data_IF_311909287233
#
_entry.id   IF_311909287233
#
_cell.length_a   1.000
_cell.length_b   1.000
_cell.length_c   1.000
_cell.angle_alpha   90.00
_cell.angle_beta   90.00
_cell.angle_gamma   90.00
#
_symmetry.space_group_name_H-M   'P 1'
#
loop_
_entity.id
_entity.type
_entity.pdbx_description
1 polymer ?
#
# COMPACT_ATOMS: atom_id res chain seq x y z
N UNK A 1 -27.66 -2.79 31.19
CA UNK A 1 -28.13 -2.72 29.75
C UNK A 1 -26.82 -3.75 28.84
N UNK A 2 -27.40 -4.96 28.45
CA UNK A 2 -26.28 -6.22 28.12
C UNK A 2 -26.30 -5.72 26.72
N UNK A 3 -25.01 -6.01 26.32
CA UNK A 3 -24.74 -5.64 24.71
C UNK A 3 -24.16 -7.36 24.80
N UNK A 4 -24.69 -7.60 23.27
CA UNK A 4 -24.63 -8.94 22.88
C UNK A 4 -23.09 -9.32 22.93
N UNK A 5 -22.86 -10.55 23.10
CA UNK A 5 -21.50 -11.11 23.03
C UNK A 5 -21.55 -12.15 21.61
N UNK A 6 -20.97 -11.64 20.46
CA UNK A 6 -20.30 -12.39 19.44
C UNK A 6 -19.99 -13.85 19.54
N UNK A 7 -20.38 -14.68 19.14
CA UNK A 7 -19.83 -16.25 19.41
C UNK A 7 -19.33 -16.50 17.89
N UNK A 8 -17.97 -16.46 17.15
CA UNK A 8 -17.54 -17.09 16.21
C UNK A 8 -17.23 -18.41 16.86
N UNK A 9 -17.32 -19.32 16.71
CA UNK A 9 -16.68 -20.93 16.90
C UNK A 9 -16.17 -21.31 15.32
N UNK A 10 -14.94 -21.76 15.46
CA UNK A 10 -14.44 -21.87 14.21
C UNK A 10 -13.96 -23.80 14.23
N UNK A 11 -15.14 -24.59 14.16
CA UNK A 11 -14.61 -25.86 14.17
C UNK A 11 -14.46 -26.41 13.15
N UNK A 12 -13.16 -26.48 12.75
CA UNK A 12 -12.15 -26.99 11.49
C UNK A 12 -12.11 -28.71 12.29
N UNK A 13 -13.13 -29.63 11.16
CA UNK A 13 -12.22 -31.13 11.13
C UNK A 13 -11.43 -30.88 9.87
N UNK A 14 -10.19 -31.25 10.19
CA UNK A 14 -9.24 -31.74 9.28
C UNK A 14 -8.25 -32.00 9.32
N UNK A 15 -8.19 -33.31 8.89
CA UNK A 15 -6.48 -34.19 8.62
C UNK A 15 -5.72 -33.26 8.59
N UNK A 16 -4.21 -33.33 9.44
CA UNK A 16 -3.08 -32.68 8.82
C UNK A 16 -1.92 -34.29 8.76
N UNK A 17 -1.52 -34.43 7.63
CA UNK A 17 -0.69 -35.51 7.95
C UNK A 17 0.62 -34.67 7.79
N UNK A 18 1.53 -35.07 8.55
CA UNK A 18 3.05 -34.32 8.76
C UNK A 18 3.93 -35.76 8.88
N UNK A 19 4.32 -35.84 7.78
CA UNK A 19 5.57 -37.13 7.09
C UNK A 19 7.01 -36.68 7.77
N UNK A 20 7.17 -36.40 9.33
CA UNK A 20 8.30 -36.03 9.71
C UNK A 20 9.45 -37.62 10.12
N UNK A 21 10.33 -37.63 9.31
CA UNK A 21 10.88 -38.54 9.31
C UNK A 21 12.48 -38.26 10.65
N UNK A 22 12.73 -38.73 11.25
CA UNK A 22 13.13 -39.80 12.57
C UNK A 22 14.27 -38.21 13.12
N UNK A 23 14.76 -38.46 14.34
CA UNK A 23 14.35 -38.41 15.85
C UNK A 23 14.54 -38.01 16.74
N UNK A 24 13.68 -38.34 18.10
CA UNK A 24 14.11 -38.31 19.12
C UNK A 24 12.60 -38.40 20.01
N UNK A 25 12.33 -39.15 21.22
CA UNK A 25 11.19 -39.13 21.46
C UNK A 25 10.73 -38.09 22.26
N UNK A 26 9.20 -37.56 21.91
CA UNK A 26 8.43 -36.91 22.24
C UNK A 26 6.78 -37.99 21.93
N UNK A 27 6.91 -38.82 22.23
CA UNK A 27 5.37 -39.50 21.62
C UNK A 27 4.36 -39.12 22.62
N UNK A 28 4.02 -37.66 22.08
CA UNK A 28 2.31 -37.26 22.26
C UNK A 28 1.15 -38.19 22.30
N UNK A 29 1.07 -38.99 22.88
CA UNK A 29 0.07 -39.92 22.59
C UNK A 29 -1.37 -38.98 23.16
N UNK A 30 -1.88 -38.31 21.59
CA UNK A 30 -3.05 -37.86 21.77
C UNK A 30 -4.36 -38.78 21.86
N UNK A 31 -5.02 -38.46 22.91
CA UNK A 31 -6.27 -39.31 23.03
C UNK A 31 -7.27 -38.49 22.42
N UNK A 32 -8.37 -39.69 21.69
CA UNK A 32 -9.70 -39.21 20.60
C UNK A 32 -10.29 -37.88 20.85
N UNK A 33 -10.33 -37.15 22.37
CA UNK A 33 -11.29 -36.18 22.45
C UNK A 33 -10.63 -34.77 23.04
N UNK A 34 -9.50 -34.34 22.10
CA UNK A 34 -8.68 -33.40 22.87
C UNK A 34 -8.65 -31.99 21.76
N UNK A 35 -9.24 -30.87 22.45
CA UNK A 35 -10.15 -29.51 22.00
C UNK A 35 -9.46 -28.69 22.28
N UNK A 36 -8.71 -27.96 21.22
CA UNK A 36 -8.03 -26.96 21.35
C UNK A 36 -8.76 -25.58 21.11
N UNK A 37 -9.27 -24.70 22.13
CA UNK A 37 -10.06 -23.59 21.77
C UNK A 37 -9.26 -22.01 21.86
N UNK A 38 -9.60 -21.29 20.68
CA UNK A 38 -9.55 -19.72 21.02
C UNK A 38 -10.71 -19.11 21.16
N UNK A 39 -10.55 -18.42 21.95
CA UNK A 39 -11.63 -17.02 22.09
C UNK A 39 -11.19 -15.74 22.19
N UNK A 40 -11.47 -15.32 20.93
CA UNK A 40 -11.45 -13.79 21.67
C UNK A 40 -12.65 -12.52 21.82
N UNK A 41 -12.70 -12.08 22.87
CA UNK A 41 -13.10 -11.36 23.42
C UNK A 41 -13.22 -9.84 23.20
N UNK A 42 -13.79 -8.91 22.44
CA UNK A 42 -13.74 -7.79 22.27
C UNK A 42 -14.78 -6.18 23.00
N UNK A 43 -14.31 -5.63 23.72
CA UNK A 43 -14.75 -4.49 24.63
C UNK A 43 -14.69 -3.18 23.43
N UNK A 44 -15.50 -2.37 23.41
CA UNK A 44 -15.57 -1.10 22.81
C UNK A 44 -15.95 -0.15 23.66
N UNK A 45 -15.20 1.12 23.91
CA UNK A 45 -14.90 1.72 25.44
C UNK A 45 -14.92 3.50 24.34
N UNK A 46 -15.79 4.09 23.91
CA UNK A 46 -16.24 5.17 23.42
C UNK A 46 -17.41 5.70 22.76
N UNK A 47 -17.67 7.23 22.24
CA UNK A 47 -18.69 7.45 21.17
C UNK A 47 -18.64 6.93 20.01
N UNK A 48 -17.25 6.85 19.68
CA UNK A 48 -17.37 6.47 18.33
C UNK A 48 -15.74 5.04 17.95
N UNK A 49 -16.38 4.33 19.08
CA UNK A 49 -15.27 2.94 19.24
C UNK A 49 -13.96 3.50 18.84
N UNK A 50 -13.24 4.51 19.58
CA UNK A 50 -11.85 4.85 19.70
C UNK A 50 -11.15 4.13 20.33
N UNK A 51 -11.35 3.76 21.51
CA UNK A 51 -11.04 2.67 22.33
C UNK A 51 -11.30 0.95 22.46
N UNK A 52 -10.67 0.36 22.00
CA UNK A 52 -11.00 -1.25 21.52
C UNK A 52 -10.05 -1.80 22.36
N UNK A 53 -10.75 -2.55 23.28
CA UNK A 53 -9.74 -3.74 23.50
C UNK A 53 -10.47 -4.82 23.51
N UNK A 54 -9.50 -5.96 23.06
CA UNK A 54 -9.71 -6.94 22.73
C UNK A 54 -8.74 -7.85 23.44
N UNK A 55 -9.27 -9.41 24.24
CA UNK A 55 -8.32 -10.44 24.86
C UNK A 55 -8.67 -11.55 24.39
N UNK A 56 -7.28 -12.50 24.07
CA UNK A 56 -7.38 -13.68 22.90
C UNK A 56 -7.21 -14.75 24.80
N UNK A 57 -8.24 -15.72 24.33
CA UNK A 57 -7.49 -16.80 25.79
C UNK A 57 -7.93 -17.76 24.69
N UNK A 58 -6.71 -18.98 25.07
CA UNK A 58 -6.70 -20.13 24.84
C UNK A 58 -6.74 -20.87 25.49
N UNK A 59 -7.77 -22.15 25.64
CA UNK A 59 -7.84 -23.34 26.27
C UNK A 59 -7.53 -24.66 25.25
N UNK A 60 -7.19 -25.56 26.52
CA UNK A 60 -6.81 -26.91 25.65
C UNK A 60 -7.85 -27.87 26.73
N UNK A 61 -9.28 -28.21 26.27
CA UNK A 61 -9.80 -29.50 26.94
C UNK A 61 -10.62 -28.48 28.22
N UNK A 62 -11.10 -27.63 27.91
CA UNK A 62 -11.44 -26.68 29.03
C UNK A 62 -10.45 -26.22 30.17
N UNK A 63 -9.36 -26.41 29.90
CA UNK A 63 -8.54 -25.44 30.69
C UNK A 63 -7.79 -23.99 30.21
N UNK A 64 -7.89 -23.12 30.60
CA UNK A 64 -7.23 -22.00 30.03
C UNK A 64 -5.69 -22.28 30.08
N UNK A 65 -4.76 -22.00 28.53
CA UNK A 65 -3.37 -21.91 28.84
C UNK A 65 -2.99 -20.46 28.74
N UNK A 66 -3.62 -19.97 28.02
CA UNK A 66 -2.93 -18.44 27.90
C UNK A 66 -4.00 -17.22 27.16
N UNK A 67 -3.75 -16.25 27.39
CA UNK A 67 -4.66 -14.93 27.25
C UNK A 67 -3.07 -14.14 27.18
N UNK A 68 -3.75 -13.48 25.51
CA UNK A 68 -3.36 -11.89 25.38
C UNK A 68 -4.32 -10.72 25.61
N UNK A 69 -3.47 -9.80 26.14
CA UNK A 69 -4.69 -8.66 26.52
C UNK A 69 -4.12 -7.38 25.89
N UNK A 70 -4.58 -6.92 24.73
CA UNK A 70 -3.98 -5.75 23.87
C UNK A 70 -4.01 -4.61 24.53
N UNK A 71 -4.48 -3.75 25.38
CA UNK A 71 -4.29 -2.91 26.73
C UNK A 71 -2.77 -3.18 27.41
N UNK A 72 -2.43 -4.25 27.47
CA UNK A 72 -1.09 -4.95 28.26
C UNK A 72 -0.01 -5.05 27.00
N UNK A 73 -0.66 -5.06 26.01
CA UNK A 73 0.19 -5.69 24.83
C UNK A 73 1.07 -6.61 25.09
N UNK A 74 0.69 -7.81 25.79
CA UNK A 74 1.24 -9.25 26.47
C UNK A 74 0.14 -10.22 26.52
N UNK A 75 0.99 -11.59 26.24
CA UNK A 75 0.58 -12.88 26.81
C UNK A 75 1.05 -13.02 28.10
N UNK A 76 0.38 -14.12 28.99
CA UNK A 76 0.60 -14.69 29.89
C UNK A 76 0.16 -16.00 29.72
N UNK A 77 0.86 -17.07 29.95
CA UNK A 77 0.98 -18.06 30.14
C UNK A 77 -0.03 -18.62 31.86
N UNK A 78 -0.68 -19.40 31.92
CA UNK A 78 -1.06 -20.16 33.26
C UNK A 78 -0.92 -21.87 33.26
N UNK A 79 -0.05 -22.37 32.38
CA UNK A 79 0.51 -23.54 32.68
C UNK A 79 1.49 -23.65 32.31
N UNK A 80 2.46 -24.67 32.45
CA UNK A 80 3.91 -24.89 32.22
C UNK A 80 3.89 -24.63 31.16
N UNK A 81 3.79 -25.43 30.08
CA UNK A 81 3.86 -25.49 28.51
C UNK A 81 3.23 -23.76 28.13
N UNK A 82 2.26 -23.35 28.50
CA UNK A 82 1.86 -22.00 28.08
C UNK A 82 3.07 -20.86 28.61
N UNK A 83 3.23 -20.97 30.11
CA UNK A 83 4.08 -19.94 30.18
C UNK A 83 5.68 -19.66 29.71
N UNK A 84 6.45 -20.82 29.08
CA UNK A 84 7.27 -20.87 28.17
C UNK A 84 6.86 -20.31 27.13
N UNK A 85 5.48 -20.69 26.30
CA UNK A 85 5.05 -20.37 25.48
C UNK A 85 4.88 -18.58 25.13
N UNK A 86 4.62 -18.63 26.08
CA UNK A 86 4.04 -16.74 26.60
C UNK A 86 5.58 -16.02 26.85
N UNK A 87 6.67 -16.52 26.86
CA UNK A 87 7.84 -15.96 27.18
C UNK A 87 8.53 -15.74 25.66
N UNK A 88 8.10 -16.82 24.77
CA UNK A 88 8.90 -16.75 23.44
C UNK A 88 7.79 -15.92 22.24
N UNK A 89 6.51 -15.98 22.69
CA UNK A 89 5.89 -14.96 21.99
C UNK A 89 5.48 -13.74 22.38
N UNK A 90 5.75 -13.05 23.38
CA UNK A 90 6.04 -12.36 23.67
C UNK A 90 7.53 -11.15 23.40
N UNK A 91 8.49 -12.07 23.14
CA UNK A 91 9.35 -11.99 22.53
C UNK A 91 9.37 -11.65 20.88
N UNK A 92 8.27 -12.46 20.35
CA UNK A 92 8.32 -12.89 18.63
C UNK A 92 8.18 -10.99 18.47
N UNK A 93 9.04 -11.04 17.99
CA UNK A 93 9.29 -9.11 16.88
C UNK A 93 7.38 -9.08 15.85
N UNK A 94 7.41 -10.32 15.49
CA UNK A 94 5.72 -10.51 14.51
C UNK A 94 4.64 -10.09 15.82
N UNK A 95 4.41 -10.62 16.63
CA UNK A 95 3.21 -10.92 17.25
C UNK A 95 3.08 -9.15 18.08
N UNK A 96 4.10 -8.42 18.11
CA UNK A 96 4.01 -7.34 18.75
C UNK A 96 3.90 -5.64 18.40
N UNK A 97 3.86 -5.46 16.91
CA UNK A 97 3.08 -4.62 16.44
C UNK A 97 3.61 -4.84 14.59
N UNK A 98 2.49 -5.61 14.43
CA UNK A 98 2.22 -6.58 13.13
C UNK A 98 1.00 -5.22 12.56
N UNK A 99 1.77 -3.93 12.44
CA UNK A 99 0.97 -2.68 11.78
C UNK A 99 1.91 -1.90 10.87
N UNK A 100 1.62 -2.07 9.69
CA UNK A 100 2.64 -1.42 8.69
C UNK A 100 1.73 -0.51 8.17
N UNK A 101 2.18 1.24 7.83
CA UNK A 101 1.73 1.85 7.31
C UNK A 101 1.81 1.85 5.33
N UNK A 102 0.21 2.56 5.21
CA UNK A 102 0.27 2.28 3.80
C UNK A 102 1.21 3.26 2.83
N UNK A 103 2.16 2.57 1.63
CA UNK A 103 2.67 3.22 1.15
C UNK A 103 2.00 3.77 -0.19
N UNK A 104 1.12 5.38 0.02
CA UNK A 104 0.48 5.75 -1.45
C UNK A 104 1.13 6.13 -2.40
N UNK A 105 0.32 5.78 -3.59
CA UNK A 105 0.46 6.32 -4.97
C UNK A 105 -0.34 6.90 -5.36
N UNK A 106 -0.34 8.27 -6.04
CA UNK A 106 -1.55 9.10 -6.55
C UNK A 106 -1.11 9.45 -8.21
N UNK A 107 -2.03 8.68 -8.91
CA UNK A 107 -1.41 8.79 -10.68
C UNK A 107 -2.98 9.52 -11.14
N UNK A 108 -2.77 9.82 -12.42
CA UNK A 108 -3.81 10.22 -13.31
C UNK A 108 -3.49 8.60 -14.65
N UNK A 109 -4.93 8.30 -14.76
CA UNK A 109 -5.01 7.29 -16.02
C UNK A 109 -5.63 7.60 -16.95
N UNK A 110 -5.08 7.35 -17.93
CA UNK A 110 -5.67 7.39 -19.45
C UNK A 110 -6.55 5.88 -19.72
N UNK A 111 -7.88 6.35 -19.87
CA UNK A 111 -8.40 5.12 -20.57
C UNK A 111 -8.55 4.72 -21.52
N UNK A 112 -8.04 3.47 -22.36
CA UNK A 112 -7.56 3.22 -23.99
C UNK A 112 -9.15 3.65 -24.94
N UNK A 113 -10.25 3.77 -24.50
CA UNK A 113 -11.09 3.94 -25.81
C UNK A 113 -11.25 5.60 -25.76
N UNK A 114 -10.74 6.90 -25.02
CA UNK A 114 -11.10 7.99 -25.38
C UNK A 114 -12.35 8.42 -24.86
N UNK A 115 -13.63 7.52 -24.68
CA UNK A 115 -14.77 7.82 -24.45
C UNK A 115 -15.05 8.53 -23.09
N UNK A 116 -14.13 7.94 -22.03
CA UNK A 116 -14.17 7.77 -20.68
C UNK A 116 -13.61 9.01 -20.10
N UNK A 117 -13.92 9.56 -18.89
CA UNK A 117 -13.20 10.67 -18.24
C UNK A 117 -11.46 10.22 -17.88
N UNK A 118 -10.96 11.20 -18.20
CA UNK A 118 -9.55 10.55 -17.48
C UNK A 118 -9.66 10.61 -15.89
N UNK A 119 -9.59 9.37 -14.83
CA UNK A 119 -9.28 8.83 -13.97
C UNK A 119 -8.01 9.10 -12.88
N UNK A 120 -8.62 9.49 -12.12
CA UNK A 120 -7.09 9.38 -10.72
C UNK A 120 -7.29 8.49 -9.91
N UNK A 121 -6.35 8.04 -9.83
CA UNK A 121 -6.11 6.57 -8.94
C UNK A 121 -5.32 6.50 -7.55
N UNK A 122 -5.85 6.96 -6.54
CA UNK A 122 -5.13 6.94 -5.48
C UNK A 122 -5.09 5.44 -4.93
N UNK A 123 -3.66 4.56 -4.65
CA UNK A 123 -3.47 3.44 -4.10
C UNK A 123 -2.90 3.23 -3.14
N UNK A 124 -3.23 2.72 -2.06
CA UNK A 124 -2.33 2.31 -1.16
C UNK A 124 -1.96 0.79 -0.72
N UNK A 125 -0.51 0.61 -0.63
CA UNK A 125 0.13 -0.60 -0.98
C UNK A 125 0.52 -1.21 0.32
N UNK A 126 0.90 -2.23 0.93
CA UNK A 126 2.22 -3.12 1.65
C UNK A 126 1.24 -2.90 3.29
N UNK A 127 -0.08 -2.19 3.50
CA UNK A 127 -0.34 -2.24 4.57
C UNK A 127 -0.79 -3.38 5.55
N UNK A 128 -1.20 -3.31 6.67
CA UNK A 128 -2.03 -4.07 7.63
C UNK A 128 -2.42 -3.07 8.84
N UNK A 129 -3.36 -3.36 9.55
CA UNK A 129 -4.42 -4.47 9.01
C UNK A 129 -5.20 -3.78 8.07
N UNK A 130 -6.30 -4.61 7.36
CA UNK A 130 -6.89 -4.19 6.15
C UNK A 130 -8.24 -3.26 6.25
N UNK A 131 -8.27 -2.36 7.40
CA UNK A 131 -8.92 -1.25 7.72
C UNK A 131 -8.09 -0.30 7.26
N UNK A 132 -9.11 0.10 5.84
CA UNK A 132 -8.26 1.39 5.82
C UNK A 132 -9.18 2.67 5.20
N UNK A 133 -9.73 3.74 5.38
CA UNK A 133 -10.50 4.82 4.80
C UNK A 133 -9.79 5.79 3.95
N UNK A 134 -9.97 5.89 2.83
CA UNK A 134 -9.33 6.78 1.65
C UNK A 134 -11.16 7.24 1.18
N UNK A 135 -10.93 9.30 1.46
CA UNK A 135 -11.83 9.87 1.23
C UNK A 135 -10.95 11.02 0.08
N UNK A 136 -11.66 11.57 -1.02
CA UNK A 136 -11.71 12.60 -2.22
C UNK A 136 -12.07 13.87 -1.73
N UNK A 137 -10.90 14.95 -2.22
CA UNK A 137 -10.59 16.19 -1.58
C UNK A 137 -11.06 16.82 -2.80
N UNK A 138 -11.65 17.55 -3.13
CA UNK A 138 -12.03 18.86 -4.07
C UNK A 138 -11.69 20.45 -3.47
N UNK A 139 -10.58 20.99 -3.28
CA UNK A 139 -10.23 22.12 -3.14
C UNK A 139 -10.94 22.21 -1.60
N UNK A 140 -10.21 21.04 -0.74
CA UNK A 140 -10.34 20.58 0.60
C UNK A 140 -12.12 20.66 1.46
N UNK A 141 -12.75 19.94 -0.07
CA UNK A 141 -14.33 19.83 0.57
C UNK A 141 -14.07 18.31 -0.12
N UNK A 142 -14.93 17.76 0.86
CA UNK A 142 -15.13 15.91 0.53
C UNK A 142 -15.60 15.83 -0.67
N UNK A 143 -15.77 14.88 -1.68
CA UNK A 143 -16.91 14.57 -2.99
C UNK A 143 -16.84 13.08 -2.61
N UNK A 144 -17.99 12.37 -3.02
CA UNK A 144 -18.34 11.26 -3.32
C UNK A 144 -18.61 10.88 -4.50
N UNK A 145 -18.91 12.05 -5.54
CA UNK A 145 -19.48 11.79 -7.02
C UNK A 145 -18.48 11.28 -7.80
N UNK A 146 -18.65 10.64 -8.84
CA UNK A 146 -17.23 9.50 -9.92
C UNK A 146 -16.47 9.04 -8.85
N UNK A 147 -16.64 8.50 -7.53
CA UNK A 147 -15.95 7.80 -6.75
C UNK A 147 -16.06 6.62 -6.76
N UNK A 148 -15.20 5.29 -6.95
CA UNK A 148 -15.37 3.83 -6.73
C UNK A 148 -13.71 3.24 -6.12
N UNK A 149 -14.09 2.23 -6.04
CA UNK A 149 -13.17 1.47 -4.75
C UNK A 149 -13.59 0.16 -4.82
N UNK A 150 -11.42 -0.41 -4.79
CA UNK A 150 -11.84 -1.89 -4.65
C UNK A 150 -12.20 -2.35 -3.52
N UNK A 151 -12.04 -3.34 -3.31
CA UNK A 151 -12.45 -3.95 -1.45
C UNK A 151 -10.56 -4.17 -1.24
N UNK A 152 -10.01 -4.61 -0.05
CA UNK A 152 -8.84 -4.91 -0.05
C UNK A 152 -8.26 -5.84 -0.76
N UNK A 153 -7.50 -5.90 -1.11
CA UNK A 153 -6.69 -6.84 -2.08
C UNK A 153 -5.71 -7.58 -1.38
N UNK A 154 -5.53 -9.34 -1.11
CA UNK A 154 -4.21 -9.40 0.15
C UNK A 154 -3.04 -9.35 -1.10
N UNK A 155 -1.87 -8.94 -0.51
CA UNK A 155 -0.83 -8.97 -1.33
C UNK A 155 0.13 -9.83 -0.48
N UNK A 156 0.34 -11.84 -0.52
CA UNK A 156 0.75 -12.53 0.20
C UNK A 156 0.07 -12.72 1.33
N UNK A 157 0.47 -13.18 2.06
CA UNK A 157 -0.17 -13.96 3.41
C UNK A 157 -0.29 -12.65 4.19
N UNK A 158 -0.23 -11.63 4.56
CA UNK A 158 -0.08 -10.64 5.57
C UNK A 158 -0.65 -9.21 4.57
N UNK A 159 -0.25 -8.72 3.93
CA UNK A 159 -0.18 -7.25 3.52
C UNK A 159 -1.71 -7.26 2.80
N UNK A 160 -2.23 -5.85 2.62
CA UNK A 160 -3.30 -5.17 1.57
C UNK A 160 -2.92 -4.46 0.65
N UNK A 161 -3.31 -4.20 -0.49
CA UNK A 161 -3.30 -3.21 -1.27
C UNK A 161 -4.64 -2.73 -1.35
N UNK A 162 -5.34 -1.38 -2.15
CA UNK A 162 -6.29 -0.67 -1.84
C UNK A 162 -6.48 0.41 -2.94
N UNK A 163 -7.31 0.34 -3.57
CA UNK A 163 -7.10 1.43 -4.83
C UNK A 163 -8.87 2.31 -4.83
N UNK A 164 -8.55 3.50 -4.58
CA UNK A 164 -9.82 4.42 -4.81
C UNK A 164 -9.55 4.94 -6.51
N UNK A 165 -10.38 5.63 -7.13
CA UNK A 165 -10.67 6.09 -8.17
C UNK A 165 -11.62 7.56 -8.31
N UNK A 166 -11.33 8.23 -9.03
CA UNK A 166 -12.25 9.34 -9.09
C UNK A 166 -12.56 9.75 -10.61
N UNK A 167 -13.22 9.51 -11.33
CA UNK A 167 -14.02 10.66 -12.24
C UNK A 167 -13.28 11.82 -12.24
N UNK A 168 -12.95 12.06 -13.12
CA UNK A 168 -12.28 13.72 -12.92
C UNK A 168 -12.04 14.47 -14.35
N UNK A 169 -12.38 15.78 -14.75
CA UNK A 169 -12.64 16.54 -15.59
C UNK A 169 -10.87 17.69 -14.93
N UNK A 170 -10.21 17.82 -16.19
CA UNK A 170 -9.27 18.83 -15.58
C UNK A 170 -10.23 20.43 -15.65
N UNK A 171 -9.89 21.21 -14.07
CA UNK A 171 -10.40 22.26 -14.34
C UNK A 171 -9.34 23.08 -13.71
N UNK A 172 -9.31 24.36 -14.54
CA UNK A 172 -7.62 25.30 -14.38
C UNK A 172 -7.97 25.59 -12.73
N UNK A 173 -6.78 25.55 -12.35
CA UNK A 173 -6.82 26.17 -10.59
C UNK A 173 -7.41 25.31 -9.81
N UNK A 174 -7.86 23.96 -9.84
CA UNK A 174 -8.66 23.49 -8.73
C UNK A 174 -7.56 22.23 -8.14
N UNK A 175 -7.74 21.98 -6.53
CA UNK A 175 -6.61 21.06 -5.78
C UNK A 175 -7.27 19.66 -5.55
N UNK A 176 -6.65 18.68 -6.26
CA UNK A 176 -7.05 17.56 -5.77
C UNK A 176 -6.66 16.93 -4.70
N UNK A 177 -7.10 16.38 -4.15
CA UNK A 177 -6.30 15.34 -3.21
C UNK A 177 -7.07 14.23 -2.47
N UNK A 178 -6.17 13.65 -2.05
CA UNK A 178 -6.90 11.81 -1.34
C UNK A 178 -6.55 12.23 0.03
N UNK A 179 -7.00 11.89 0.82
CA UNK A 179 -7.08 11.81 2.56
C UNK A 179 -7.07 10.33 2.98
N UNK A 180 -6.24 9.69 3.94
CA UNK A 180 -5.42 8.23 4.56
C UNK A 180 -6.29 8.50 5.52
N UNK A 181 -6.94 7.64 6.12
CA UNK A 181 -7.16 7.42 7.55
C UNK A 181 -6.41 5.42 7.63
N UNK A 182 -5.91 5.64 8.47
CA UNK A 182 -5.13 4.08 8.84
C UNK A 182 -4.69 4.06 10.17
N UNK A 183 -5.01 3.37 10.69
CA UNK A 183 -4.63 2.75 12.42
C UNK A 183 -3.05 3.01 13.06
N UNK A 184 -2.18 3.20 12.09
CA UNK A 184 -0.71 3.29 11.80
C UNK A 184 -0.23 4.76 11.53
N UNK A 185 -1.37 5.66 11.21
CA UNK A 185 -1.14 7.23 11.12
C UNK A 185 -1.40 7.90 12.46
N UNK A 186 -0.59 8.28 13.30
CA UNK A 186 -1.88 9.34 14.27
C UNK A 186 -2.77 10.40 13.51
N UNK A 187 -2.54 11.01 12.71
CA UNK A 187 -3.34 11.85 12.02
C UNK A 187 -3.80 11.38 10.33
N UNK A 188 -4.81 12.06 9.70
CA UNK A 188 -4.75 11.37 8.38
C UNK A 188 -3.77 12.25 7.34
N UNK A 189 -3.30 11.39 6.57
CA UNK A 189 -2.23 12.13 5.61
C UNK A 189 -3.23 12.25 4.28
N UNK A 190 -2.71 13.39 3.91
CA UNK A 190 -3.52 13.92 2.77
C UNK A 190 -2.01 14.17 1.75
N UNK A 191 -2.75 13.20 0.42
CA UNK A 191 -1.72 13.15 -0.98
C UNK A 191 -2.52 14.24 -1.81
N UNK A 192 -1.57 15.12 -2.12
CA UNK A 192 -1.86 16.42 -3.19
C UNK A 192 -1.84 15.85 -4.86
N UNK A 193 -2.61 15.82 -5.30
CA UNK A 193 -2.59 15.21 -7.17
C UNK A 193 -1.38 16.61 -7.57
N UNK A 194 -0.58 16.14 -8.28
CA UNK A 194 0.24 17.33 -9.21
C UNK A 194 0.17 16.84 -10.41
N UNK A 195 0.06 17.55 -11.36
CA UNK A 195 0.13 17.36 -13.13
C UNK A 195 1.29 17.54 -13.49
N UNK A 196 2.48 16.92 -12.32
CA UNK A 196 3.42 17.16 -12.79
C UNK A 196 3.89 15.72 -13.93
N UNK A 197 4.27 15.60 -14.98
CA UNK A 197 4.64 15.02 -15.89
C UNK A 197 5.51 13.35 -14.72
N UNK A 198 5.29 12.55 -15.13
CA UNK A 198 6.49 11.39 -14.77
C UNK A 198 8.11 11.92 -14.98
N UNK A 199 9.16 11.67 -13.89
CA UNK A 199 9.86 12.14 -14.64
C UNK A 199 10.88 11.51 -15.26
N UNK A 200 10.17 10.19 -16.13
CA UNK A 200 10.64 9.99 -17.35
C UNK A 200 9.92 10.66 -18.60
N UNK A 201 8.84 11.12 -18.74
CA UNK A 201 8.38 11.86 -19.78
C UNK A 201 9.56 13.61 -19.73
N UNK A 202 9.19 13.83 -18.74
CA UNK A 202 9.93 15.39 -18.62
C UNK A 202 11.44 14.98 -19.32
N UNK A 203 12.33 13.67 -18.28
CA UNK A 203 13.35 13.55 -19.31
C UNK A 203 13.32 13.34 -20.74
N UNK A 204 12.92 12.68 -21.60
CA UNK A 204 12.62 12.92 -22.77
C UNK A 204 12.35 13.83 -23.51
N UNK A 205 11.40 14.40 -22.95
CA UNK A 205 11.27 16.21 -23.73
C UNK A 205 12.62 16.99 -23.58
N UNK A 206 13.28 16.95 -22.73
CA UNK A 206 14.60 17.80 -22.16
C UNK A 206 15.85 17.28 -23.31
N UNK A 207 15.37 16.24 -23.32
CA UNK A 207 16.57 15.62 -24.00
C UNK A 207 15.93 15.71 -25.64
N UNK A 208 15.16 15.62 -25.56
CA UNK A 208 14.55 16.18 -27.23
C UNK A 208 14.76 17.63 -27.58
N UNK A 209 14.63 18.19 -26.67
CA UNK A 209 14.95 19.66 -27.00
C UNK A 209 16.33 20.17 -27.25
N UNK A 210 17.14 19.64 -26.10
CA UNK A 210 18.39 19.78 -26.28
C UNK A 210 19.07 19.17 -27.23
N UNK A 211 18.62 18.24 -27.98
CA UNK A 211 19.08 17.91 -29.18
C UNK A 211 18.62 18.14 -30.25
N UNK A 212 17.63 18.80 -30.32
CA UNK A 212 17.12 20.29 -31.78
C UNK A 212 17.63 21.26 -31.97
N UNK A 213 18.43 21.68 -30.32
CA UNK A 213 18.54 23.13 -30.38
C UNK A 213 20.28 22.85 -31.01
N UNK A 214 20.54 21.86 -30.51
CA UNK A 214 22.11 21.51 -31.06
C UNK A 214 22.06 21.11 -32.57
N UNK A 215 21.14 20.60 -33.17
CA UNK A 215 20.99 20.26 -34.21
C UNK A 215 20.92 21.91 -35.57
N UNK A 216 20.27 22.24 -35.04
CA UNK A 216 19.79 23.69 -35.76
C UNK A 216 21.14 24.65 -35.56
N UNK A 217 21.86 24.41 -34.58
CA UNK A 217 23.14 25.38 -34.46
C UNK A 217 24.39 24.94 -35.43
N UNK A 218 24.56 23.65 -35.72
CA UNK A 218 24.96 22.73 -36.48
C UNK A 218 24.79 23.07 -37.69
N UNK A 219 23.44 22.61 -37.84
CA UNK A 219 22.91 23.05 -39.37
C UNK A 219 23.14 24.58 -40.22
N UNK A 220 22.49 25.39 -39.08
CA UNK A 220 22.63 27.12 -39.39
C UNK A 220 24.48 27.22 -39.77
N UNK A 221 25.26 26.91 -38.45
CA UNK A 221 26.64 27.13 -39.09
C UNK A 221 27.38 26.33 -40.34
N UNK A 222 26.97 24.77 -40.64
CA UNK A 222 27.47 24.55 -41.78
C UNK A 222 27.27 25.12 -43.02
N UNK A 223 25.64 25.69 -43.14
CA UNK A 223 25.31 26.48 -43.98
C UNK A 223 26.35 27.91 -44.49
N UNK A 224 25.97 28.69 -43.16
CA UNK A 224 26.81 29.38 -43.13
C UNK A 224 28.20 29.31 -43.71
N UNK A 225 28.86 28.45 -42.99
CA UNK A 225 30.58 28.01 -43.74
C UNK A 225 30.46 27.56 -45.10
N UNK A 226 29.58 27.09 -45.83
CA UNK A 226 29.34 27.02 -46.98
C UNK A 226 28.90 27.74 -47.91
N UNK A 227 28.46 28.59 -47.71
CA UNK A 227 28.08 30.13 -48.39
C UNK A 227 29.18 30.66 -48.32
N UNK A 228 29.97 31.36 -47.11
CA UNK A 228 31.27 31.58 -47.47
C UNK A 228 32.42 30.75 -48.14
N UNK A 229 32.52 29.61 -48.39
CA UNK A 229 33.53 28.83 -48.53
C UNK A 229 33.08 28.62 -50.36
N UNK A 230 31.88 29.03 -50.97
CA UNK A 230 31.34 29.01 -52.05
C UNK A 230 31.65 30.48 -52.75
N UNK A 231 31.40 31.28 -51.95
CA UNK A 231 31.71 32.69 -52.61
C UNK A 231 32.97 33.22 -52.34
N UNK A 232 34.24 32.79 -51.88
CA UNK A 232 35.51 32.41 -51.85
C UNK A 232 36.05 31.70 -52.85
N UNK A 233 35.77 30.60 -53.22
CA UNK A 233 35.62 29.78 -54.43
C UNK A 233 35.14 30.66 -55.50
N UNK A 234 34.12 30.82 -55.74
CA UNK A 234 33.82 31.55 -56.96
C UNK A 234 34.77 33.27 -57.05
N UNK A 235 35.13 33.23 -56.48
CA UNK A 235 36.30 34.79 -56.06
C UNK A 235 37.55 34.35 -57.01
N UNK A 236 37.84 33.32 -56.31
CA UNK A 236 39.44 32.63 -56.68
C UNK A 236 38.81 32.31 -58.51
N UNK A 237 38.15 31.56 -58.72
CA UNK A 237 37.88 31.33 -59.95
C UNK A 237 37.56 32.14 -60.72
N UNK A 238 37.18 32.99 -60.47
CA UNK A 238 37.06 34.23 -61.49
C UNK A 238 38.55 35.22 -61.57
N UNK A 239 39.22 35.19 -60.48
CA UNK A 239 40.80 35.42 -60.83
C UNK A 239 41.42 34.47 -61.77
N UNK A 240 41.49 33.08 -61.43
CA UNK A 240 42.46 32.53 -62.21
C UNK A 240 41.89 32.59 -64.16
N UNK A 241 41.03 33.11 -64.59
CA UNK A 241 39.90 33.64 -65.92
C UNK A 241 40.57 34.31 -66.80
N UNK A 242 41.88 35.47 -65.71
CA UNK A 242 42.47 36.76 -66.30
C UNK A 242 44.01 36.89 -66.77
#
# INVERSE_FOLDING_TARGET
SSAPVAFYSFLGRGTINLKLTDFSHFSAVFSEDDFYQVKACCSFNGPNFDKVEYILTTSFNKQKMMEYNSTRGNWIGFTDFSIVASYYWNRDPWDRNLSTTPSMRLKSVKQTDGRHPAMLVCSAYNFYPKQIKITWLRNDQEVTEGVSNTDAIPVGELYYQFHSYLEYTPTSGEKISCMVEHVTLSEPRIIVWNDSLPEGEKNKIIVGLSGLILGLVIFISGFIYHRKKSAVYNSIRQGEEM
#
